data_IF_833930362041
#
_entry.id   IF_833930362041
#
_cell.length_a   1.000
_cell.length_b   1.000
_cell.length_c   1.000
_cell.angle_alpha   90.00
_cell.angle_beta   90.00
_cell.angle_gamma   90.00
#
_symmetry.space_group_name_H-M   'P 1'
#
loop_
_entity.id
_entity.type
_entity.pdbx_description
1 polymer ?
#
# COMPACT_ATOMS: atom_id res chain seq x y z
N UNK A 1 21.95 33.14 26.64
CA UNK A 1 22.07 31.70 25.87
C UNK A 1 21.69 31.42 25.17
N UNK A 2 22.18 30.93 23.91
CA UNK A 2 21.51 30.12 22.65
C UNK A 2 21.11 29.21 22.77
N UNK A 3 19.53 28.78 22.84
CA UNK A 3 18.95 27.48 22.72
C UNK A 3 19.66 26.74 21.26
N UNK A 4 20.05 25.37 21.87
CA UNK A 4 20.27 24.75 20.60
C UNK A 4 18.95 24.16 19.88
N UNK A 5 18.63 24.61 18.92
CA UNK A 5 17.73 23.45 17.79
C UNK A 5 18.22 22.36 18.04
N UNK A 6 16.95 21.64 18.71
CA UNK A 6 17.09 19.60 18.01
C UNK A 6 16.76 19.56 16.94
N UNK A 7 18.04 19.82 16.01
CA UNK A 7 17.53 19.18 14.04
C UNK A 7 16.84 17.74 15.04
N UNK A 8 15.74 17.58 14.58
CA UNK A 8 14.75 16.67 14.51
C UNK A 8 15.73 15.29 13.24
N UNK A 9 16.54 14.53 13.72
CA UNK A 9 17.04 13.51 13.53
C UNK A 9 16.23 12.93 12.81
N UNK A 10 15.36 13.06 11.32
CA UNK A 10 14.75 12.09 11.17
C UNK A 10 15.31 10.74 10.54
N UNK A 11 15.46 9.55 11.71
CA UNK A 11 15.58 8.22 11.98
C UNK A 11 15.42 7.87 10.16
N UNK A 12 16.48 7.97 9.02
CA UNK A 12 16.23 6.75 8.32
C UNK A 12 15.97 5.45 8.33
N UNK A 13 14.95 5.12 8.25
CA UNK A 13 14.42 3.63 8.17
C UNK A 13 15.44 3.21 7.78
N UNK A 14 16.09 1.85 8.34
CA UNK A 14 16.56 1.08 7.58
C UNK A 14 15.48 0.37 6.46
N UNK A 15 16.05 -0.05 5.20
CA UNK A 15 15.07 -0.38 4.69
C UNK A 15 14.93 -1.95 4.62
N UNK A 16 14.43 -3.01 4.07
CA UNK A 16 14.15 -4.58 4.46
C UNK A 16 15.60 -4.54 3.13
N UNK A 17 16.35 -5.72 3.32
CA UNK A 17 17.47 -5.96 2.46
C UNK A 17 16.68 -6.90 1.68
N UNK A 18 16.98 -6.97 0.28
CA UNK A 18 15.75 -7.83 -0.92
C UNK A 18 17.33 -8.56 -1.44
N UNK A 19 16.89 -9.91 -1.61
CA UNK A 19 17.96 -10.93 -1.86
C UNK A 19 18.01 -10.69 -3.98
N UNK A 20 19.56 -10.91 -3.92
CA UNK A 20 19.85 -10.23 -5.45
C UNK A 20 18.95 -11.14 -6.67
N UNK A 21 18.62 -12.71 -5.96
CA UNK A 21 17.91 -13.52 -6.95
C UNK A 21 16.42 -12.55 -7.29
N UNK A 22 16.10 -12.43 -6.38
CA UNK A 22 14.59 -10.93 -6.60
C UNK A 22 14.88 -10.30 -7.79
N UNK A 23 15.60 -9.19 -7.43
CA UNK A 23 16.50 -8.31 -8.14
C UNK A 23 16.76 -8.62 -9.74
N UNK A 24 17.46 -10.44 -9.53
CA UNK A 24 17.42 -10.77 -11.04
C UNK A 24 16.52 -11.18 -11.73
N UNK A 25 15.09 -11.78 -11.50
CA UNK A 25 13.73 -11.99 -11.49
C UNK A 25 12.97 -10.66 -12.11
N UNK A 26 13.35 -9.51 -11.47
CA UNK A 26 12.52 -8.33 -11.95
C UNK A 26 13.81 -7.42 -12.89
N UNK A 27 14.96 -7.51 -13.25
CA UNK A 27 15.99 -6.97 -13.99
C UNK A 27 16.12 -7.79 -15.22
N UNK A 28 15.40 -7.68 -16.49
CA UNK A 28 15.69 -8.60 -17.26
C UNK A 28 16.64 -8.32 -18.60
N UNK A 29 17.40 -6.75 -18.06
CA UNK A 29 18.46 -6.33 -19.21
C UNK A 29 18.18 -4.80 -18.88
N UNK A 30 18.94 -3.83 -19.76
CA UNK A 30 19.20 -2.41 -19.42
C UNK A 30 17.67 -1.64 -19.52
N UNK A 31 17.29 -1.19 -18.25
CA UNK A 31 15.78 -1.06 -17.95
C UNK A 31 15.47 0.75 -18.16
N UNK A 32 14.62 1.32 -18.87
CA UNK A 32 14.65 2.96 -18.27
C UNK A 32 13.98 3.05 -17.11
N UNK A 33 13.73 4.59 -16.95
CA UNK A 33 13.42 4.78 -15.15
C UNK A 33 11.87 4.67 -15.74
N UNK A 34 10.97 4.68 -16.35
CA UNK A 34 9.88 4.36 -16.52
C UNK A 34 9.50 3.58 -15.95
N UNK A 35 10.69 2.19 -16.58
CA UNK A 35 10.67 0.92 -16.65
C UNK A 35 10.48 0.22 -14.80
N UNK A 36 11.42 1.04 -14.53
CA UNK A 36 11.81 0.94 -13.34
C UNK A 36 10.44 1.13 -11.78
N UNK A 37 9.98 2.20 -12.62
CA UNK A 37 8.67 2.55 -11.93
C UNK A 37 7.88 1.58 -12.05
N UNK A 38 7.36 1.26 -13.10
CA UNK A 38 6.13 0.38 -13.27
C UNK A 38 6.63 -1.07 -13.05
N UNK A 39 7.45 -1.15 -12.39
CA UNK A 39 8.08 -2.95 -11.87
C UNK A 39 7.76 -2.56 -10.26
N UNK A 40 8.21 -1.66 -9.89
CA UNK A 40 8.43 -0.78 -8.50
C UNK A 40 6.72 -0.80 -8.22
N UNK A 41 5.54 -0.28 -8.94
CA UNK A 41 4.26 -0.44 -9.00
C UNK A 41 3.49 -2.09 -8.74
N UNK A 42 4.30 -2.46 -9.88
CA UNK A 42 3.83 -3.97 -9.85
C UNK A 42 4.09 -5.20 -8.32
N UNK A 43 5.37 -4.14 -7.79
CA UNK A 43 5.43 -5.17 -6.88
C UNK A 43 5.09 -4.63 -5.73
N UNK A 44 4.91 -3.31 -5.67
CA UNK A 44 3.88 -2.51 -4.64
C UNK A 44 2.62 -3.69 -4.32
N UNK A 45 1.88 -3.12 -5.54
CA UNK A 45 0.66 -4.28 -5.68
C UNK A 45 0.75 -5.27 -5.23
N UNK A 46 1.18 -6.12 -5.65
CA UNK A 46 1.73 -7.94 -5.21
C UNK A 46 2.26 -7.88 -4.23
N UNK A 47 2.71 -6.83 -3.11
CA UNK A 47 2.85 -7.21 -1.90
C UNK A 47 1.79 -6.41 -0.93
N UNK A 48 0.85 -5.67 -1.54
CA UNK A 48 -0.15 -4.91 -0.74
C UNK A 48 -1.55 -6.25 -0.66
N UNK A 49 -1.42 -6.85 -1.96
CA UNK A 49 -2.20 -7.60 -1.86
C UNK A 49 -2.08 -9.30 -1.16
N UNK A 50 -0.67 -9.31 -1.41
CA UNK A 50 -0.23 -10.69 -0.83
C UNK A 50 -0.59 -10.48 0.97
N UNK A 51 -0.06 -8.75 1.52
CA UNK A 51 -0.71 -8.73 3.13
C UNK A 51 -2.46 -8.73 3.11
N UNK A 52 -3.21 -7.86 2.18
CA UNK A 52 -4.54 -8.67 2.56
C UNK A 52 -4.79 -10.03 2.50
N UNK A 53 -4.39 -10.66 1.69
CA UNK A 53 -4.64 -11.67 1.47
C UNK A 53 -4.16 -12.99 3.17
N UNK A 54 -2.55 -12.19 3.60
CA UNK A 54 -2.82 -12.65 4.96
C UNK A 54 -3.68 -12.43 6.26
N UNK A 55 -3.76 -11.01 6.17
CA UNK A 55 -4.83 -10.38 7.48
C UNK A 55 -6.08 -11.77 6.86
N UNK A 56 -7.13 -11.74 5.70
CA UNK A 56 -8.10 -12.43 5.56
C UNK A 56 -7.78 -14.01 6.13
N UNK A 57 -6.13 -14.04 6.27
CA UNK A 57 -6.36 -15.55 6.65
C UNK A 57 -5.99 -15.97 8.05
N UNK A 58 -5.63 -14.32 8.61
CA UNK A 58 -5.55 -14.43 9.89
C UNK A 58 -7.08 -14.22 10.86
N UNK A 59 -8.06 -13.59 9.92
CA UNK A 59 -9.57 -13.02 10.66
C UNK A 59 -10.16 -14.83 10.34
N UNK A 60 -9.88 -15.24 9.25
CA UNK A 60 -10.94 -16.70 9.18
C UNK A 60 -10.06 -18.06 9.72
N UNK A 61 -8.51 -17.51 10.49
CA UNK A 61 -7.94 -18.69 11.25
C UNK A 61 -7.27 -19.99 10.51
N UNK A 62 -7.55 -19.24 9.29
CA UNK A 62 -6.43 -20.29 8.53
C UNK A 62 -5.85 -20.10 7.13
N UNK A 63 -4.87 -20.54 6.77
CA UNK A 63 -3.93 -19.72 5.83
C UNK A 63 -4.65 -19.74 4.04
N UNK A 64 -4.79 -19.20 3.34
CA UNK A 64 -5.29 -19.79 1.99
C UNK A 64 -4.69 -21.04 1.26
N UNK A 65 -5.76 -22.09 0.77
CA UNK A 65 -4.92 -23.26 0.24
C UNK A 65 -5.17 -24.23 1.41
N UNK A 66 -5.59 -23.88 2.50
CA UNK A 66 -5.48 -24.87 3.76
C UNK A 66 -7.06 -25.89 3.88
N UNK A 67 -6.98 -26.68 4.34
CA UNK A 67 -8.59 -26.96 4.70
C UNK A 67 -9.39 -26.26 5.68
N UNK A 68 -10.49 -25.93 5.42
CA UNK A 68 -11.56 -24.93 6.34
C UNK A 68 -11.72 -26.07 7.53
N UNK A 69 -11.62 -25.57 8.92
CA UNK A 69 -11.41 -25.86 10.24
C UNK A 69 -13.18 -26.33 10.05
N UNK A 70 -13.15 -27.48 10.51
CA UNK A 70 -15.00 -27.44 11.13
C UNK A 70 -15.86 -27.08 11.48
N UNK A 71 -15.13 -26.08 12.35
CA UNK A 71 -15.37 -25.35 13.16
C UNK A 71 -16.09 -24.12 12.35
N UNK A 72 -15.13 -23.44 11.47
CA UNK A 72 -15.49 -22.41 10.91
C UNK A 72 -16.80 -21.93 9.92
N UNK A 73 -17.76 -21.45 10.25
CA UNK A 73 -18.78 -21.09 9.11
C UNK A 73 -18.60 -20.65 8.46
N UNK A 74 -17.27 -19.33 7.99
CA UNK A 74 -16.94 -18.66 7.61
C UNK A 74 -15.78 -19.25 6.15
N UNK A 75 -16.02 -18.34 4.98
CA UNK A 75 -14.95 -18.89 4.44
C UNK A 75 -14.62 -17.48 3.21
N UNK A 76 -13.44 -17.70 2.56
CA UNK A 76 -13.18 -16.79 1.29
C UNK A 76 -14.10 -16.80 0.33
N UNK A 77 -14.63 -16.03 -0.07
CA UNK A 77 -15.29 -15.14 -1.29
C UNK A 77 -14.99 -14.28 -2.36
N UNK A 78 -13.93 -14.99 -2.54
CA UNK A 78 -13.09 -14.34 -3.83
C UNK A 78 -12.75 -12.43 -3.51
N UNK A 79 -12.86 -12.09 -4.40
CA UNK A 79 -12.07 -10.50 -4.36
C UNK A 79 -13.11 -9.29 -4.98
N UNK A 80 -12.56 -8.08 -4.57
CA UNK A 80 -13.50 -7.11 -5.54
C UNK A 80 -12.33 -6.07 -5.11
N UNK A 81 -12.31 -5.15 -6.47
CA UNK A 81 -10.94 -4.04 -6.96
C UNK A 81 -11.66 -2.94 -6.22
N UNK A 82 -10.40 -2.64 -5.87
CA UNK A 82 -10.39 -0.99 -5.58
C UNK A 82 -9.34 -0.67 -5.66
N UNK A 83 -9.63 0.96 -6.31
CA UNK A 83 -8.56 1.85 -6.88
C UNK A 83 -8.13 2.89 -5.62
N UNK A 84 -7.14 3.02 -5.32
CA UNK A 84 -6.47 3.03 -3.99
C UNK A 84 -4.93 4.46 -4.75
N UNK A 85 -5.47 5.59 -3.78
CA UNK A 85 -4.32 6.59 -4.42
C UNK A 85 -2.77 6.46 -3.71
N UNK A 86 -2.45 5.95 -4.21
CA UNK A 86 -0.67 5.70 -3.80
C UNK A 86 0.15 7.23 -3.86
N UNK A 87 1.42 7.31 -3.68
CA UNK A 87 2.66 8.28 -4.08
C UNK A 87 2.41 8.23 -5.21
N UNK A 88 2.99 7.33 -5.75
CA UNK A 88 2.98 7.17 -7.37
C UNK A 88 1.90 6.83 -8.29
N UNK A 89 0.47 7.06 -7.72
CA UNK A 89 -0.57 7.16 -8.83
C UNK A 89 -1.35 6.11 -8.23
N UNK A 90 -2.43 6.29 -9.05
CA UNK A 90 -3.55 5.43 -8.80
C UNK A 90 -3.15 3.38 -8.77
N UNK A 91 -3.46 3.12 -8.14
CA UNK A 91 -3.04 1.45 -7.86
C UNK A 91 -4.44 0.63 -7.34
N UNK A 92 -5.23 -0.09 -8.46
CA UNK A 92 -6.01 -0.71 -8.53
C UNK A 92 -5.46 -2.38 -7.72
N UNK A 93 -6.51 -2.92 -6.72
CA UNK A 93 -5.89 -3.95 -6.38
C UNK A 93 -7.06 -4.60 -5.93
N UNK A 94 -6.92 -5.67 -5.96
CA UNK A 94 -7.87 -6.84 -5.91
C UNK A 94 -8.01 -7.05 -3.98
N UNK A 95 -8.68 -6.96 -3.57
CA UNK A 95 -9.40 -7.20 -1.78
C UNK A 95 -9.66 -8.47 -1.63
N UNK A 96 -9.18 -9.01 -0.98
CA UNK A 96 -9.86 -10.45 -0.14
C UNK A 96 -11.43 -10.30 0.32
N UNK A 97 -12.17 -11.03 0.05
CA UNK A 97 -13.37 -10.73 1.03
C UNK A 97 -14.20 -12.48 1.91
N UNK A 98 -14.32 -12.23 2.71
CA UNK A 98 -15.41 -13.11 3.12
C UNK A 98 -16.46 -13.68 2.68
N UNK A 99 -17.13 -14.88 3.42
CA UNK A 99 -18.44 -15.00 2.80
C UNK A 99 -19.59 -13.88 3.98
N UNK A 100 -19.25 -14.06 4.92
CA UNK A 100 -20.11 -13.31 5.75
C UNK A 100 -19.72 -11.84 5.92
N UNK A 101 -19.00 -11.20 5.44
CA UNK A 101 -18.91 -9.76 4.89
C UNK A 101 -18.12 -8.76 5.88
N UNK A 102 -18.15 -9.57 7.38
CA UNK A 102 -17.25 -9.39 8.45
C UNK A 102 -15.88 -8.96 9.18
N UNK A 103 -15.46 -9.31 8.02
CA UNK A 103 -14.20 -9.10 7.36
C UNK A 103 -13.49 -7.38 7.15
N UNK A 104 -12.68 -6.83 8.02
CA UNK A 104 -11.92 -5.69 7.74
C UNK A 104 -10.88 -5.35 8.22
N UNK A 105 -10.43 -4.91 6.89
CA UNK A 105 -9.10 -5.01 6.63
C UNK A 105 -8.16 -4.09 7.41
N UNK A 106 -6.90 -3.83 7.94
CA UNK A 106 -6.28 -3.03 9.04
C UNK A 106 -5.38 -2.23 7.89
N UNK A 107 -4.38 -2.79 7.11
CA UNK A 107 -3.26 -2.07 5.96
C UNK A 107 -4.20 -1.27 4.99
N UNK A 108 -5.58 -1.40 4.71
CA UNK A 108 -6.52 -0.51 3.65
C UNK A 108 -7.88 -0.39 4.11
N UNK A 109 -8.82 0.13 5.52
CA UNK A 109 -9.88 -0.17 5.49
C UNK A 109 -10.88 0.24 4.63
N UNK A 110 -12.53 -0.29 4.99
CA UNK A 110 -13.31 -0.45 4.18
C UNK A 110 -13.50 1.17 4.04
N UNK A 111 -13.75 1.31 2.47
CA UNK A 111 -14.37 2.84 2.19
C UNK A 111 -12.97 3.73 1.74
N UNK A 112 -11.78 3.17 2.41
CA UNK A 112 -10.51 4.73 2.36
C UNK A 112 -9.64 3.67 0.73
N UNK A 113 -9.53 5.28 -0.11
CA UNK A 113 -9.10 4.96 -0.95
C UNK A 113 -7.52 6.07 -1.24
N UNK A 114 -7.13 6.05 -0.23
CA UNK A 114 -5.53 6.52 0.14
C UNK A 114 -5.15 5.67 0.85
N UNK A 115 -3.42 5.48 0.52
CA UNK A 115 -3.02 4.96 0.95
C UNK A 115 -1.91 5.57 1.75
N UNK A 116 -1.83 5.55 3.35
CA UNK A 116 -0.98 6.30 4.01
C UNK A 116 0.34 6.98 3.45
N UNK A 117 0.88 7.99 3.77
CA UNK A 117 2.03 9.16 3.32
C UNK A 117 1.37 10.32 2.46
N UNK A 118 0.47 10.04 1.63
CA UNK A 118 0.22 11.36 0.53
C UNK A 118 -0.81 12.13 1.76
N UNK A 119 -1.23 11.88 2.66
CA UNK A 119 -1.68 13.41 3.61
C UNK A 119 -0.28 14.36 3.98
N UNK A 120 0.75 13.54 4.07
CA UNK A 120 1.63 14.45 4.63
C UNK A 120 2.01 15.22 3.71
N UNK A 121 2.07 15.19 2.47
CA UNK A 121 2.00 16.27 1.46
C UNK A 121 1.51 16.86 1.14
N UNK A 122 -0.10 16.75 1.53
CA UNK A 122 -1.35 17.47 1.23
C UNK A 122 -1.06 18.97 2.23
N UNK A 123 -0.65 18.28 3.59
CA UNK A 123 -0.37 19.17 4.91
C UNK A 123 0.40 20.02 4.23
N UNK A 124 1.99 19.54 4.09
CA UNK A 124 3.12 19.98 3.45
C UNK A 124 2.57 21.59 2.18
N UNK A 125 1.98 21.07 1.26
CA UNK A 125 1.37 22.27 0.61
C UNK A 125 0.29 23.49 0.83
N UNK A 126 -0.24 22.91 1.78
CA UNK A 126 -1.24 23.38 2.75
C UNK A 126 -0.43 24.43 3.73
N UNK A 127 0.73 23.99 4.12
CA UNK A 127 1.69 24.73 4.68
C UNK A 127 2.43 25.72 3.91
N UNK A 128 2.58 25.76 2.94
CA UNK A 128 3.05 26.13 1.96
C UNK A 128 2.59 27.58 1.09
N UNK A 129 1.18 27.66 2.19
CA UNK A 129 0.60 28.79 1.85
C UNK A 129 -0.48 27.90 -0.39
N UNK A 130 -0.26 26.90 -0.34
CA UNK A 130 -1.16 26.51 -1.58
C UNK A 130 -2.67 26.70 -0.82
N UNK A 131 -3.30 27.31 -2.46
CA UNK A 131 -4.99 26.96 -1.97
C UNK A 131 -5.82 25.69 -2.23
N UNK A 132 -6.08 25.21 -1.61
CA UNK A 132 -7.25 23.72 -2.00
C UNK A 132 -7.65 23.88 -3.28
N UNK A 133 -7.30 24.88 -4.40
CA UNK A 133 -8.05 24.53 -5.41
C UNK A 133 -6.57 24.25 -6.27
N UNK A 134 -5.06 24.94 -6.23
CA UNK A 134 -4.38 24.66 -6.66
C UNK A 134 -3.31 22.88 -6.50
N UNK A 135 -3.87 22.81 -5.39
CA UNK A 135 -3.90 21.13 -4.40
C UNK A 135 -4.41 20.31 -5.33
N UNK A 136 -5.90 20.58 -5.18
CA UNK A 136 -6.71 19.80 -6.36
C UNK A 136 -6.10 19.59 -7.76
N UNK A 137 -5.79 20.67 -7.99
CA UNK A 137 -5.60 20.70 -9.68
C UNK A 137 -4.06 19.85 -9.71
N UNK A 138 -3.01 19.94 -9.16
CA UNK A 138 -1.58 19.39 -8.84
C UNK A 138 -2.25 17.96 -8.78
N UNK A 139 -2.58 17.60 -8.06
CA UNK A 139 -3.34 16.29 -7.66
C UNK A 139 -4.07 15.34 -9.07
N UNK A 140 -5.05 15.77 -9.93
CA UNK A 140 -5.32 15.51 -11.02
C UNK A 140 -4.52 15.51 -11.94
N UNK A 141 -3.56 16.32 -11.66
CA UNK A 141 -2.51 16.17 -13.11
C UNK A 141 -0.93 15.27 -12.98
N UNK A 142 -1.55 14.36 -11.76
CA UNK A 142 -0.56 13.25 -11.75
C UNK A 142 -0.59 11.78 -11.51
#
# INVERSE_FOLDING_TARGET
>A
MPTKKKSASATARELPSISQELIEQFVTGPMSAEAIQDASMAFKKALIERALGAELGHHLGYPQGAERPEESTNQRNGKSSKTVLTDDGPLRLDIPRDRDGSFAPILIPKHERRFTGFDDKIIAMYARGMTVREIRAFLSEQ
#
